data_IF_906554156016
#
_entry.id   IF_906554156016
#
_cell.length_a   1.000
_cell.length_b   1.000
_cell.length_c   1.000
_cell.angle_alpha   90.00
_cell.angle_beta   90.00
_cell.angle_gamma   90.00
#
_symmetry.space_group_name_H-M   'P 1'
#
loop_
_entity.id
_entity.type
_entity.pdbx_description
1 polymer ?
#
# COMPACT_ATOMS: atom_id res chain seq x y z
N UNK A 1 -78.49 -50.54 5.02
CA UNK A 1 -77.01 -51.08 5.56
C UNK A 1 -75.82 -49.80 5.33
N UNK A 2 -75.14 -49.43 6.06
CA UNK A 2 -73.81 -48.62 6.22
C UNK A 2 -73.70 -47.88 4.52
N UNK A 3 -73.46 -46.25 4.50
CA UNK A 3 -73.11 -45.55 6.24
C UNK A 3 -72.54 -44.35 5.15
N UNK A 4 -72.95 -42.76 5.58
CA UNK A 4 -73.15 -41.76 4.79
C UNK A 4 -71.60 -40.65 5.09
N UNK A 5 -71.13 -39.95 4.56
CA UNK A 5 -71.70 -38.88 3.41
C UNK A 5 -70.11 -37.90 2.50
N UNK A 6 -70.25 -37.22 1.48
CA UNK A 6 -69.60 -36.69 0.93
C UNK A 6 -68.86 -35.67 1.48
N UNK A 7 -67.29 -35.36 1.42
CA UNK A 7 -67.36 -33.75 1.22
C UNK A 7 -67.73 -32.51 1.51
N UNK A 8 -66.92 -31.32 2.63
CA UNK A 8 -66.86 -30.03 2.39
C UNK A 8 -65.80 -29.63 3.66
N UNK A 9 -64.83 -29.00 2.80
CA UNK A 9 -64.09 -27.65 3.83
C UNK A 9 -62.73 -28.15 4.67
N UNK A 10 -61.92 -28.38 3.84
CA UNK A 10 -60.49 -27.00 4.12
C UNK A 10 -59.56 -27.35 5.22
N UNK A 11 -57.93 -26.99 4.60
CA UNK A 11 -56.82 -27.08 5.30
C UNK A 11 -56.16 -27.94 5.44
N UNK A 12 -55.57 -28.69 4.22
CA UNK A 12 -53.74 -29.39 4.20
C UNK A 12 -53.64 -28.64 3.50
N UNK A 13 -52.25 -27.93 3.39
CA UNK A 13 -50.82 -27.77 2.75
C UNK A 13 -50.02 -27.20 4.15
N UNK A 14 -49.55 -28.47 4.53
CA UNK A 14 -47.97 -28.32 4.89
C UNK A 14 -46.91 -28.51 3.91
N UNK A 15 -46.05 -27.98 4.08
CA UNK A 15 -44.52 -27.71 3.90
C UNK A 15 -44.33 -26.96 2.77
N UNK A 16 -43.79 -26.22 3.05
CA UNK A 16 -42.57 -25.44 2.10
C UNK A 16 -41.80 -24.02 2.81
N UNK A 17 -40.22 -24.36 3.17
CA UNK A 17 -39.24 -23.65 3.57
C UNK A 17 -39.26 -21.75 3.46
N UNK A 18 -38.96 -21.20 4.72
CA UNK A 18 -38.96 -20.17 4.58
C UNK A 18 -39.17 -18.66 4.39
N UNK A 19 -39.84 -17.79 4.89
CA UNK A 19 -39.45 -16.69 4.98
C UNK A 19 -39.99 -15.70 5.86
N UNK A 20 -38.64 -14.64 6.53
CA UNK A 20 -39.03 -13.20 7.27
C UNK A 20 -40.16 -13.19 8.25
N UNK A 21 -39.19 -12.41 9.20
CA UNK A 21 -39.79 -11.08 9.57
C UNK A 21 -41.20 -11.13 10.78
N UNK A 22 -40.58 -10.08 11.71
CA UNK A 22 -41.45 -9.69 12.77
C UNK A 22 -40.89 -9.59 14.18
N UNK A 23 -39.97 -8.26 14.15
CA UNK A 23 -40.36 -6.89 14.64
C UNK A 23 -41.96 -6.88 15.39
N UNK A 24 -41.35 -6.64 16.58
CA UNK A 24 -41.94 -5.19 17.45
C UNK A 24 -41.03 -5.14 18.85
N UNK A 25 -40.86 -3.90 18.88
CA UNK A 25 -40.01 -4.06 19.97
C UNK A 25 -40.83 -3.15 21.62
N UNK A 26 -40.13 -2.33 22.34
CA UNK A 26 -40.44 -1.74 23.46
C UNK A 26 -41.29 -2.77 24.52
N UNK A 27 -40.43 -2.86 26.07
CA UNK A 27 -40.41 -1.40 26.51
C UNK A 27 -38.98 -1.76 27.59
N UNK A 28 -37.98 -0.76 27.45
CA UNK A 28 -36.94 -0.87 28.31
C UNK A 28 -36.87 0.03 30.01
N UNK A 29 -36.00 -0.41 30.76
CA UNK A 29 -35.36 -0.13 31.95
C UNK A 29 -35.28 -0.53 33.10
N UNK A 30 -34.07 -0.41 33.10
CA UNK A 30 -33.24 -0.51 34.18
C UNK A 30 -31.72 -2.01 34.43
N UNK A 31 -30.77 -0.78 34.79
CA UNK A 31 -29.38 -1.65 34.93
C UNK A 31 -28.89 -2.36 34.22
N UNK A 32 -28.00 -1.89 33.00
CA UNK A 32 -27.50 -2.12 31.56
C UNK A 32 -26.16 -3.27 32.83
N UNK A 33 -26.09 -4.06 31.80
CA UNK A 33 -25.17 -5.54 31.55
C UNK A 33 -25.09 -6.72 30.41
N UNK A 34 -24.47 -5.98 28.72
CA UNK A 34 -24.80 -7.02 28.09
C UNK A 34 -23.80 -8.36 28.23
N UNK A 35 -23.99 -8.98 28.91
CA UNK A 35 -22.87 -10.57 28.75
C UNK A 35 -22.90 -11.05 27.41
N UNK A 36 -21.65 -11.50 26.45
CA UNK A 36 -21.67 -12.15 25.54
C UNK A 36 -22.53 -12.86 25.15
N UNK A 37 -22.53 -13.44 23.73
CA UNK A 37 -23.02 -14.35 22.65
C UNK A 37 -21.81 -14.81 21.98
N UNK A 38 -20.86 -15.55 22.78
CA UNK A 38 -19.85 -16.30 22.15
C UNK A 38 -20.18 -17.67 20.92
N UNK A 39 -20.04 -16.64 20.05
CA UNK A 39 -20.34 -17.95 18.26
C UNK A 39 -19.51 -19.20 18.36
N UNK A 40 -20.55 -20.18 18.31
CA UNK A 40 -19.90 -21.57 18.24
C UNK A 40 -19.34 -21.53 16.54
N UNK A 41 -17.91 -21.83 16.68
CA UNK A 41 -17.18 -22.30 15.43
C UNK A 41 -16.12 -22.17 15.23
N UNK A 42 -14.95 -22.70 16.02
CA UNK A 42 -13.70 -22.88 15.44
C UNK A 42 -12.67 -24.46 16.66
N UNK A 43 -12.40 -24.73 15.24
CA UNK A 43 -12.00 -26.37 15.75
C UNK A 43 -10.78 -25.92 15.31
N UNK A 44 -9.90 -25.16 16.14
CA UNK A 44 -8.56 -25.15 15.76
C UNK A 44 -7.56 -23.99 16.52
N UNK A 45 -8.53 -23.23 16.90
CA UNK A 45 -7.68 -21.87 17.58
C UNK A 45 -6.99 -22.57 19.17
N UNK A 46 -6.22 -22.34 19.27
CA UNK A 46 -5.19 -22.56 20.88
C UNK A 46 -5.61 -21.08 21.36
N UNK A 47 -6.81 -20.54 21.52
CA UNK A 47 -7.09 -19.08 22.10
C UNK A 47 -7.90 -18.67 22.11
N UNK A 48 -8.76 -18.72 23.59
CA UNK A 48 -10.24 -18.08 23.90
C UNK A 48 -10.20 -17.74 25.03
N UNK A 49 -11.22 -17.16 25.08
CA UNK A 49 -11.68 -15.50 26.50
C UNK A 49 -11.78 -16.84 27.59
N UNK A 50 -12.40 -18.30 27.47
CA UNK A 50 -12.33 -18.96 28.65
C UNK A 50 -10.74 -18.89 29.70
N UNK A 51 -9.95 -18.97 29.52
CA UNK A 51 -8.80 -18.63 29.73
C UNK A 51 -8.56 -17.05 30.79
N UNK A 52 -9.57 -16.34 30.83
CA UNK A 52 -9.96 -15.55 31.26
C UNK A 52 -10.83 -15.13 32.35
N UNK A 53 -10.63 -14.45 33.24
CA UNK A 53 -11.74 -14.20 34.57
C UNK A 53 -12.82 -13.46 33.99
N UNK A 54 -14.07 -14.06 34.02
CA UNK A 54 -15.10 -12.88 33.61
C UNK A 54 -16.09 -12.46 34.69
N UNK A 55 -15.18 -12.39 35.95
CA UNK A 55 -16.11 -11.68 37.09
C UNK A 55 -14.66 -10.80 37.96
N UNK A 56 -13.98 -10.51 36.87
CA UNK A 56 -12.95 -9.36 37.47
C UNK A 56 -13.52 -8.41 39.03
N UNK A 57 -12.03 -7.88 39.04
CA UNK A 57 -12.06 -6.61 39.87
C UNK A 57 -12.85 -5.20 39.59
N UNK A 58 -13.12 -4.36 40.81
CA UNK A 58 -13.49 -3.38 40.22
C UNK A 58 -13.31 -2.41 39.59
N UNK A 59 -14.04 -1.98 38.35
CA UNK A 59 -13.36 -1.18 37.28
C UNK A 59 -12.62 -2.13 36.05
N UNK A 60 -12.39 -3.45 36.34
CA UNK A 60 -12.08 -4.21 35.23
C UNK A 60 -13.35 -4.73 34.58
N UNK A 61 -13.61 -5.08 33.16
CA UNK A 61 -14.34 -5.69 32.27
C UNK A 61 -14.21 -6.79 32.46
N UNK A 62 -12.92 -7.73 31.55
CA UNK A 62 -12.10 -9.20 31.59
C UNK A 62 -11.19 -9.01 32.16
N UNK A 63 -10.64 -9.94 33.05
CA UNK A 63 -9.34 -10.07 33.30
C UNK A 63 -8.84 -11.38 32.87
N UNK A 64 -7.37 -11.27 31.75
CA UNK A 64 -7.05 -11.89 30.89
C UNK A 64 -5.40 -12.10 31.23
N UNK A 65 -5.26 -11.68 32.66
CA UNK A 65 -3.31 -11.68 33.18
C UNK A 65 -2.97 -13.20 32.81
N UNK A 66 -1.64 -12.72 32.12
CA UNK A 66 -1.22 -13.62 31.38
C UNK A 66 -1.77 -14.78 30.20
N UNK A 67 -2.86 -14.60 30.14
CA UNK A 67 -3.87 -15.87 28.87
C UNK A 67 -2.83 -16.22 27.69
N UNK A 68 -2.92 -17.24 27.89
CA UNK A 68 -2.15 -17.61 26.08
C UNK A 68 -3.98 -17.34 24.97
N UNK A 69 -3.68 -16.30 24.85
CA UNK A 69 -5.00 -16.22 23.40
C UNK A 69 -4.30 -15.53 22.05
N UNK A 70 -3.20 -16.87 22.08
CA UNK A 70 -2.26 -16.88 20.17
C UNK A 70 -3.42 -17.59 19.58
N UNK A 71 -3.48 -16.85 18.41
CA UNK A 71 -4.94 -16.90 17.28
C UNK A 71 -5.85 -17.12 17.59
N UNK A 72 -6.28 -16.38 18.75
CA UNK A 72 -7.36 -16.37 18.56
C UNK A 72 -8.75 -15.14 18.24
N UNK A 73 -9.84 -15.22 17.72
CA UNK A 73 -10.49 -14.42 17.44
C UNK A 73 -11.09 -13.51 18.30
N UNK A 74 -11.00 -12.40 18.20
CA UNK A 74 -11.26 -11.24 19.31
C UNK A 74 -11.94 -10.05 18.37
N UNK A 75 -12.12 -10.31 17.52
CA UNK A 75 -12.81 -9.53 16.04
C UNK A 75 -14.02 -8.75 16.52
N UNK A 76 -14.21 -7.46 16.82
CA UNK A 76 -15.75 -6.88 16.84
C UNK A 76 -16.12 -7.12 18.06
N UNK A 77 -15.02 -7.73 19.21
CA UNK A 77 -15.69 -7.62 20.83
C UNK A 77 -15.38 -6.30 21.34
N UNK A 78 -16.47 -6.22 22.32
CA UNK A 78 -16.33 -4.53 23.26
C UNK A 78 -15.62 -5.40 24.79
N UNK A 79 -14.07 -5.24 24.77
CA UNK A 79 -12.96 -5.55 25.52
C UNK A 79 -12.76 -4.17 26.57
N UNK A 80 -13.48 -2.87 26.85
CA UNK A 80 -13.05 -1.72 27.32
C UNK A 80 -12.69 -2.08 28.85
N UNK A 81 -11.32 -1.71 29.05
CA UNK A 81 -11.34 -1.66 30.70
C UNK A 81 -10.38 -2.94 31.19
N UNK A 82 -10.62 -3.86 29.86
CA UNK A 82 -10.07 -5.35 30.33
C UNK A 82 -8.66 -5.35 30.43
N UNK A 83 -8.23 -6.33 31.19
CA UNK A 83 -6.84 -6.73 32.17
C UNK A 83 -6.15 -7.54 30.94
N UNK A 84 -4.81 -6.89 30.33
CA UNK A 84 -4.23 -8.39 29.36
C UNK A 84 -2.97 -8.50 29.53
N UNK A 85 -2.61 -7.95 30.71
CA UNK A 85 -0.76 -8.23 31.38
C UNK A 85 -0.89 -9.41 30.88
N UNK A 86 0.54 -9.22 30.28
CA UNK A 86 1.41 -10.15 29.88
C UNK A 86 0.81 -11.30 29.31
N UNK A 87 -0.28 -11.12 28.79
CA UNK A 87 -0.91 -12.06 27.63
C UNK A 87 0.14 -12.02 26.19
N UNK A 88 -0.27 -13.50 25.93
CA UNK A 88 0.16 -14.38 24.64
C UNK A 88 -1.09 -13.73 23.60
N UNK A 89 -0.83 -12.65 22.70
CA UNK A 89 -1.85 -12.42 21.63
C UNK A 89 -1.02 -12.57 20.09
N UNK A 90 -0.01 -13.17 20.41
CA UNK A 90 0.06 -13.56 19.18
C UNK A 90 -0.22 -14.20 17.71
N UNK A 91 -0.49 -13.53 16.67
CA UNK A 91 -1.77 -14.03 15.75
C UNK A 91 -2.53 -13.86 16.14
N UNK A 92 -3.03 -12.99 16.88
CA UNK A 92 -4.76 -12.58 17.50
C UNK A 92 -5.69 -11.97 16.05
N UNK A 93 -6.69 -11.86 16.05
CA UNK A 93 -7.60 -11.06 14.86
C UNK A 93 -8.59 -9.93 15.99
N UNK A 94 -7.73 -9.17 16.23
CA UNK A 94 -8.28 -7.97 16.18
C UNK A 94 -9.12 -7.07 15.99
N UNK A 95 -9.35 -7.39 14.69
CA UNK A 95 -10.45 -6.45 13.81
C UNK A 95 -11.45 -5.87 14.19
N UNK A 96 -11.68 -4.49 14.31
CA UNK A 96 -12.74 -3.75 14.75
C UNK A 96 -13.09 -3.43 16.11
N UNK A 97 -12.41 -4.42 17.04
CA UNK A 97 -12.70 -4.64 18.40
C UNK A 97 -12.80 -3.52 19.43
N UNK A 98 -12.77 -2.86 20.46
CA UNK A 98 -12.98 -1.36 21.19
C UNK A 98 -12.08 -2.40 22.53
N UNK A 99 -10.91 -1.73 22.58
CA UNK A 99 -10.36 -2.16 23.86
C UNK A 99 -10.28 -0.84 24.49
N UNK A 100 -10.73 0.37 24.42
CA UNK A 100 -10.62 1.52 25.31
C UNK A 100 -10.16 1.34 26.66
N UNK A 101 -9.38 2.06 27.22
CA UNK A 101 -8.68 2.15 28.30
C UNK A 101 -8.12 0.35 28.67
N UNK A 102 -7.92 -0.26 27.99
CA UNK A 102 -7.67 -1.83 28.30
C UNK A 102 -6.07 -1.49 28.94
N UNK A 103 -5.54 -2.56 29.28
CA UNK A 103 -4.15 -2.73 30.44
C UNK A 103 -3.30 -4.10 29.30
N UNK A 104 -2.83 -3.53 28.63
CA UNK A 104 -1.81 -4.64 27.65
C UNK A 104 0.03 -4.85 27.76
N UNK A 105 -0.35 -4.25 29.14
CA UNK A 105 1.70 -3.67 29.91
C UNK A 105 1.83 -5.30 29.66
N UNK A 106 3.27 -5.70 29.07
CA UNK A 106 3.88 -6.64 28.81
C UNK A 106 3.25 -8.10 27.95
N UNK A 107 2.05 -7.24 27.39
CA UNK A 107 1.77 -8.48 26.41
C UNK A 107 2.72 -8.72 25.27
N UNK A 108 2.15 -9.89 24.42
CA UNK A 108 2.77 -9.97 23.38
C UNK A 108 1.85 -10.08 22.09
N UNK A 109 1.89 -8.90 21.19
CA UNK A 109 1.31 -9.08 19.84
C UNK A 109 1.64 -9.18 18.60
N UNK A 110 2.41 -9.96 18.37
CA UNK A 110 3.28 -10.68 17.35
C UNK A 110 2.41 -10.70 16.18
N UNK A 111 2.45 -10.75 15.25
CA UNK A 111 1.97 -11.19 13.86
C UNK A 111 0.28 -10.95 14.10
N UNK A 112 -0.19 -10.19 15.54
CA UNK A 112 -1.71 -9.62 15.44
C UNK A 112 -2.46 -8.59 14.48
N UNK A 113 -3.58 -8.91 14.49
CA UNK A 113 -4.56 -8.37 12.90
C UNK A 113 -5.37 -6.88 14.25
N UNK A 114 -4.45 -5.88 14.54
CA UNK A 114 -5.36 -5.41 15.06
C UNK A 114 -6.40 -4.16 13.84
N UNK A 115 -6.26 -4.19 12.72
CA UNK A 115 -6.74 -2.98 12.08
C UNK A 115 -8.31 -2.86 12.28
N UNK A 116 -8.29 -1.47 12.86
CA UNK A 116 -9.61 -0.62 12.84
C UNK A 116 -9.99 -0.99 14.18
N UNK A 117 -9.27 -1.93 15.13
CA UNK A 117 -9.62 -1.64 16.43
C UNK A 117 -9.34 -0.24 17.23
N UNK A 118 -10.46 0.09 18.12
CA UNK A 118 -9.92 1.38 18.97
C UNK A 118 -9.25 1.15 20.43
N UNK A 119 -8.51 1.67 20.11
CA UNK A 119 -7.18 1.32 21.28
C UNK A 119 -6.80 2.79 22.18
N UNK A 120 -7.96 3.57 22.44
CA UNK A 120 -8.23 4.89 23.11
C UNK A 120 -7.60 4.92 24.55
N UNK A 121 -6.92 5.62 24.86
CA UNK A 121 -6.18 5.15 26.12
C UNK A 121 -5.45 4.31 27.21
N UNK A 122 -5.56 3.01 26.19
CA UNK A 122 -4.47 1.72 26.72
C UNK A 122 -3.47 2.16 27.42
N UNK A 123 -2.75 0.96 28.11
CA UNK A 123 -1.71 0.77 28.89
C UNK A 123 -0.62 -0.36 27.83
N UNK A 124 0.41 0.57 27.68
CA UNK A 124 1.13 -0.72 26.56
C UNK A 124 2.72 -1.08 27.18
N UNK A 125 3.16 -0.99 28.30
CA UNK A 125 4.71 -1.12 28.92
C UNK A 125 4.76 -2.35 28.58
N UNK A 126 6.03 -2.26 28.03
CA UNK A 126 7.25 -3.47 28.09
C UNK A 126 6.34 -4.00 26.92
N UNK A 127 5.27 -4.12 26.23
CA UNK A 127 4.17 -4.63 24.72
C UNK A 127 5.06 -4.91 23.85
N UNK A 128 5.24 -6.08 23.25
CA UNK A 128 5.65 -6.68 21.74
C UNK A 128 4.18 -6.55 20.98
N UNK A 129 4.57 -5.47 19.95
CA UNK A 129 4.00 -5.04 18.83
C UNK A 129 3.89 -6.41 17.90
N UNK A 130 2.64 -5.94 16.89
CA UNK A 130 2.49 -7.35 15.56
C UNK A 130 4.00 -7.03 14.74
N UNK A 131 4.43 -6.23 14.67
CA UNK A 131 6.00 -5.79 13.71
C UNK A 131 7.24 -6.50 14.24
N UNK A 132 6.78 -7.14 15.94
CA UNK A 132 7.91 -7.09 16.53
C UNK A 132 8.61 -6.56 17.77
N UNK A 133 8.36 -4.80 17.27
CA UNK A 133 8.86 -3.88 17.99
C UNK A 133 8.17 -3.88 19.23
N UNK A 134 9.38 -3.33 20.34
CA UNK A 134 9.04 -3.42 22.25
C UNK A 134 8.62 -2.55 22.46
N UNK A 135 7.68 -2.05 22.75
CA UNK A 135 7.18 -0.96 23.49
C UNK A 135 7.62 -0.85 24.90
N UNK A 136 8.05 0.89 25.34
CA UNK A 136 8.81 0.74 26.47
C UNK A 136 8.00 2.08 27.42
N UNK A 137 7.13 2.82 26.54
CA UNK A 137 6.85 4.48 27.06
C UNK A 137 5.22 4.55 26.55
N UNK A 138 4.29 5.26 26.25
CA UNK A 138 3.24 5.59 25.86
C UNK A 138 2.63 5.17 24.95
N UNK A 139 3.61 4.65 23.70
CA UNK A 139 3.03 4.65 22.59
C UNK A 139 2.46 2.92 22.42
N UNK A 140 1.31 3.09 21.45
CA UNK A 140 0.15 2.11 21.22
C UNK A 140 1.11 1.34 20.13
N UNK A 141 0.20 -0.15 20.22
CA UNK A 141 0.87 -1.01 19.34
C UNK A 141 -0.33 -1.18 17.90
N UNK A 142 -1.39 -0.15 17.82
CA UNK A 142 -2.48 -0.16 16.90
C UNK A 142 -1.91 1.50 15.99
N UNK A 143 -1.45 1.59 15.54
CA UNK A 143 -1.20 2.97 14.44
C UNK A 143 -2.02 4.45 15.10
N UNK A 144 -2.28 4.64 16.59
CA UNK A 144 -3.07 6.41 16.44
C UNK A 144 -1.98 6.78 17.26
N UNK A 145 -0.96 7.11 16.34
CA UNK A 145 -0.42 8.47 15.76
C UNK A 145 0.17 8.79 14.71
N UNK A 146 0.14 8.29 13.39
CA UNK A 146 0.28 6.89 13.55
C UNK A 146 1.81 6.89 14.09
N UNK A 147 2.20 5.43 15.20
CA UNK A 147 3.43 5.84 16.24
C UNK A 147 4.42 5.33 15.01
N UNK A 148 5.16 6.06 14.11
CA UNK A 148 6.20 6.64 13.49
C UNK A 148 7.18 7.50 14.59
N UNK A 149 8.13 6.29 15.14
CA UNK A 149 9.15 6.45 15.40
C UNK A 149 9.34 6.30 14.21
N UNK A 150 9.30 6.09 13.06
CA UNK A 150 9.56 5.55 11.70
C UNK A 150 8.54 6.09 10.76
N UNK A 151 8.72 7.66 10.22
CA UNK A 151 8.37 8.08 8.93
C UNK A 151 6.71 7.56 8.82
N UNK A 152 5.82 8.78 8.88
CA UNK A 152 4.60 8.43 8.00
C UNK A 152 4.64 8.02 6.40
N UNK A 153 5.05 6.67 5.95
CA UNK A 153 5.10 6.61 4.72
C UNK A 153 3.70 7.20 4.04
N UNK A 154 4.20 7.99 3.11
CA UNK A 154 2.81 8.04 1.81
C UNK A 154 3.67 7.47 0.51
N UNK A 155 2.42 7.15 -0.35
CA UNK A 155 2.55 6.76 -1.79
C UNK A 155 2.41 7.90 -2.66
N UNK A 156 2.92 8.82 -3.08
CA UNK A 156 2.36 9.80 -4.55
C UNK A 156 1.67 8.69 -5.22
N UNK A 157 0.83 8.71 -5.78
CA UNK A 157 0.03 8.40 -6.87
C UNK A 157 -0.78 9.71 -7.81
N UNK A 158 -1.21 9.47 -9.28
CA UNK A 158 -2.10 9.65 -9.55
C UNK A 158 -3.10 9.57 -9.89
N UNK A 159 -4.40 10.43 -10.15
CA UNK A 159 -5.70 9.56 -10.83
C UNK A 159 -5.11 10.32 -12.43
N UNK A 160 -5.49 9.36 -13.12
CA UNK A 160 -6.06 9.38 -14.93
C UNK A 160 -7.05 9.25 -15.07
N UNK A 161 -7.97 10.47 -14.98
CA UNK A 161 -9.86 10.76 -15.78
C UNK A 161 -9.83 11.62 -16.89
N UNK A 162 -10.71 11.42 -17.69
CA UNK A 162 -11.03 12.38 -18.96
C UNK A 162 -11.27 13.42 -19.17
N UNK A 163 -10.91 14.12 -17.96
CA UNK A 163 -10.78 15.40 -17.59
C UNK A 163 -9.04 16.25 -17.47
N UNK A 164 -8.31 15.09 -17.07
CA UNK A 164 -6.93 15.55 -16.79
C UNK A 164 -5.92 15.08 -15.81
N UNK A 165 -5.36 14.22 -15.95
CA UNK A 165 -4.16 13.61 -14.20
C UNK A 165 -3.70 14.40 -13.28
N UNK A 166 -3.95 13.61 -12.33
CA UNK A 166 -4.31 14.78 -10.97
C UNK A 166 -2.97 14.05 -10.18
N UNK A 167 -2.17 14.67 -9.53
CA UNK A 167 -1.21 13.95 -8.53
C UNK A 167 -2.04 14.13 -6.72
N UNK A 168 -1.83 13.07 -6.10
CA UNK A 168 -2.57 13.03 -5.36
C UNK A 168 -1.76 12.17 -4.00
N UNK A 169 -1.81 12.54 -2.59
CA UNK A 169 -1.00 11.19 -1.65
C UNK A 169 -1.94 10.48 -0.98
N UNK A 170 -1.34 9.47 -0.72
CA UNK A 170 -2.43 8.66 0.28
C UNK A 170 -1.21 8.04 1.24
N UNK A 171 -2.11 7.56 2.38
CA UNK A 171 -0.62 6.73 3.63
C UNK A 171 -0.48 5.22 2.75
N UNK A 172 0.38 4.61 3.61
CA UNK A 172 0.67 3.11 2.75
C UNK A 172 -0.17 1.82 2.61
N UNK A 173 -1.37 2.06 3.69
CA UNK A 173 -2.29 1.47 3.68
C UNK A 173 -3.46 2.13 2.84
N UNK A 174 -3.25 2.40 2.45
CA UNK A 174 -4.51 3.62 1.62
C UNK A 174 -5.57 4.54 1.67
N UNK A 175 -5.08 4.45 3.05
CA UNK A 175 -6.14 5.71 3.73
C UNK A 175 -5.62 7.36 3.39
N UNK A 176 -6.27 8.11 3.95
CA UNK A 176 -6.17 9.47 3.67
C UNK A 176 -5.69 10.21 2.65
N UNK A 177 -6.80 9.43 0.97
CA UNK A 177 -6.10 9.83 0.50
C UNK A 177 -6.17 11.51 0.09
N UNK A 178 -5.75 12.25 -0.15
CA UNK A 178 -6.02 13.46 -0.62
C UNK A 178 -5.35 14.41 -1.89
N UNK A 179 -5.99 14.91 -2.82
CA UNK A 179 -5.59 15.46 -4.03
C UNK A 179 -4.49 16.68 -3.36
N UNK A 180 -3.47 17.03 -4.07
CA UNK A 180 -2.10 17.95 -4.37
C UNK A 180 -2.12 19.02 -5.60
N UNK A 181 -2.37 18.30 -6.96
CA UNK A 181 -2.30 19.27 -7.54
C UNK A 181 -2.50 18.48 -9.17
N UNK A 182 -2.70 19.45 -10.04
CA UNK A 182 -2.77 19.19 -11.63
C UNK A 182 -1.37 18.45 -11.87
N UNK A 183 -1.09 17.33 -12.71
CA UNK A 183 -0.01 17.13 -12.72
C UNK A 183 0.07 15.35 -13.25
N UNK A 184 1.18 14.96 -13.36
CA UNK A 184 1.58 13.77 -13.60
C UNK A 184 2.99 13.20 -12.94
N UNK A 185 3.46 11.81 -12.84
CA UNK A 185 4.42 11.32 -12.76
C UNK A 185 5.14 12.24 -11.66
N UNK A 186 4.44 12.10 -10.18
CA UNK A 186 5.03 12.57 -8.87
C UNK A 186 6.50 11.50 -8.26
N UNK A 187 7.27 12.29 -7.96
CA UNK A 187 8.58 11.83 -7.00
C UNK A 187 8.41 12.57 -5.81
N UNK A 188 8.54 12.30 -4.75
CA UNK A 188 9.04 12.41 -3.23
C UNK A 188 10.62 12.84 -3.35
N UNK A 189 10.65 14.16 -2.59
CA UNK A 189 12.26 14.35 -2.35
C UNK A 189 13.11 13.34 -1.43
N UNK A 190 14.14 12.90 -1.16
CA UNK A 190 14.55 12.21 -0.17
C UNK A 190 14.12 12.52 1.12
N UNK A 191 14.37 13.92 1.41
CA UNK A 191 14.13 14.34 2.86
C UNK A 191 12.23 14.43 3.34
N UNK A 192 11.58 14.16 2.27
CA UNK A 192 9.69 14.16 2.06
C UNK A 192 9.25 15.20 2.13
N UNK A 193 10.29 16.44 1.83
CA UNK A 193 9.70 17.77 1.67
C UNK A 193 8.86 18.35 0.20
N UNK A 194 9.24 18.06 -0.26
CA UNK A 194 8.61 18.45 -2.03
C UNK A 194 8.75 17.57 -2.64
N UNK A 195 7.82 17.71 -3.93
CA UNK A 195 7.40 16.66 -5.22
C UNK A 195 8.08 17.46 -6.23
N UNK A 196 8.67 16.81 -6.81
CA UNK A 196 9.23 17.20 -8.54
C UNK A 196 7.82 16.16 -9.27
N UNK A 197 7.63 16.77 -10.50
CA UNK A 197 6.05 16.00 -11.16
C UNK A 197 6.36 16.71 -12.78
N UNK A 198 5.41 16.22 -13.16
CA UNK A 198 5.03 16.79 -14.32
C UNK A 198 4.23 17.81 -14.69
N UNK A 199 4.45 18.34 -15.41
CA UNK A 199 2.91 19.46 -15.80
C UNK A 199 3.02 20.31 -16.62
N UNK A 200 1.52 20.33 -17.90
CA UNK A 200 1.37 20.98 -18.90
C UNK A 200 1.19 22.38 -18.67
N UNK A 201 0.88 22.90 -17.73
CA UNK A 201 0.46 24.33 -16.88
C UNK A 201 0.73 25.12 -17.89
N UNK A 202 2.24 25.26 -18.36
CA UNK A 202 2.74 26.43 -18.95
C UNK A 202 2.83 26.51 -20.77
N UNK A 203 2.17 24.91 -21.45
CA UNK A 203 1.58 24.91 -22.48
C UNK A 203 2.60 23.48 -22.96
N UNK A 204 3.50 23.08 -22.29
CA UNK A 204 4.04 21.97 -22.66
C UNK A 204 4.41 20.83 -21.48
N UNK A 205 4.82 19.64 -21.69
CA UNK A 205 5.86 18.73 -20.79
C UNK A 205 6.52 19.59 -20.03
N UNK A 206 6.57 19.59 -18.45
CA UNK A 206 7.56 20.87 -18.31
C UNK A 206 7.83 19.72 -16.59
N UNK A 207 8.86 20.02 -16.24
CA UNK A 207 9.41 19.60 -14.69
C UNK A 207 9.02 20.66 -13.92
N UNK A 208 7.85 20.43 -12.89
CA UNK A 208 8.00 21.17 -11.54
C UNK A 208 8.11 20.69 -10.41
N UNK A 209 8.78 21.68 -9.67
CA UNK A 209 8.88 21.54 -8.25
C UNK A 209 7.94 22.25 -7.27
N UNK A 210 7.21 21.45 -6.11
CA UNK A 210 6.39 22.03 -5.09
C UNK A 210 6.18 21.82 -3.63
N UNK A 211 5.90 22.02 -2.95
CA UNK A 211 5.99 21.65 -1.78
C UNK A 211 4.80 20.60 -1.58
N UNK A 212 5.07 19.58 -0.72
CA UNK A 212 3.79 18.45 -0.38
C UNK A 212 2.27 18.38 -0.15
N UNK A 213 2.13 19.52 0.28
CA UNK A 213 0.85 20.48 -0.07
C UNK A 213 0.51 20.89 -0.46
N UNK A 214 1.13 21.00 -2.01
CA UNK A 214 0.71 21.53 -3.59
C UNK A 214 1.27 23.17 -3.24
N UNK A 215 1.34 23.15 -2.55
CA UNK A 215 2.02 24.87 -2.50
C UNK A 215 3.14 25.34 -3.11
N UNK A 216 4.04 26.37 -3.50
CA UNK A 216 4.72 27.09 -3.90
C UNK A 216 5.37 26.57 -5.23
N UNK A 217 4.39 25.70 -6.34
CA UNK A 217 4.58 25.13 -8.03
C UNK A 217 5.89 26.36 -8.09
N UNK A 218 7.17 25.52 -8.47
CA UNK A 218 8.05 26.27 -9.53
C UNK A 218 8.70 25.41 -10.77
N UNK A 219 8.72 25.51 -11.83
CA UNK A 219 8.88 25.37 -13.33
C UNK A 219 10.67 25.43 -13.60
N UNK A 220 11.18 24.16 -13.71
CA UNK A 220 12.41 24.01 -13.41
C UNK A 220 13.32 23.77 -14.90
N UNK A 221 12.31 23.48 -15.54
CA UNK A 221 13.13 23.21 -16.58
C UNK A 221 12.72 24.06 -18.38
N UNK A 222 11.65 24.58 -17.91
CA UNK A 222 10.97 25.80 -18.84
C UNK A 222 11.98 26.07 -20.39
N UNK A 223 11.37 25.12 -21.08
CA UNK A 223 11.77 25.42 -22.74
C UNK A 223 10.62 24.72 -23.52
N UNK A 224 11.20 24.42 -25.30
CA UNK A 224 9.71 24.30 -25.71
C UNK A 224 9.88 22.60 -26.03
N UNK A 225 10.46 22.20 -25.58
CA UNK A 225 10.86 20.53 -25.69
C UNK A 225 10.26 19.93 -24.74
N UNK A 226 9.55 18.32 -24.60
CA UNK A 226 8.89 17.71 -23.53
C UNK A 226 9.96 17.07 -22.43
N UNK A 227 9.57 17.27 -21.20
CA UNK A 227 10.42 17.11 -20.43
C UNK A 227 9.69 16.14 -18.81
N UNK A 228 9.51 14.89 -18.77
CA UNK A 228 8.95 13.99 -17.93
C UNK A 228 9.88 13.06 -17.03
N UNK A 229 9.00 12.51 -16.15
CA UNK A 229 9.61 11.42 -15.67
C UNK A 229 10.68 11.82 -14.19
N UNK A 230 10.63 13.03 -13.44
CA UNK A 230 11.61 12.91 -12.37
C UNK A 230 12.19 12.06 -11.45
N UNK A 231 12.92 11.96 -11.55
CA UNK A 231 13.93 11.18 -10.70
C UNK A 231 15.10 11.70 -9.37
N UNK A 232 14.89 11.82 -7.97
CA UNK A 232 15.44 12.68 -7.62
C UNK A 232 16.79 11.83 -6.70
N UNK A 233 18.25 12.33 -7.27
CA UNK A 233 19.25 11.83 -6.64
C UNK A 233 19.44 11.55 -5.10
N UNK A 234 19.20 10.60 -4.22
CA UNK A 234 19.41 10.46 -2.97
C UNK A 234 19.63 11.41 -1.76
N UNK A 235 20.55 12.25 -2.73
CA UNK A 235 21.28 13.82 -1.91
C UNK A 235 20.24 14.54 -1.67
N UNK A 236 19.32 14.58 -2.22
CA UNK A 236 18.56 15.60 -2.43
C UNK A 236 18.77 17.04 -3.66
N UNK A 237 19.66 16.76 -4.14
CA UNK A 237 20.92 17.93 -4.88
C UNK A 237 20.58 18.24 -6.26
N UNK A 238 20.24 16.89 -7.09
CA UNK A 238 20.00 16.72 -8.29
C UNK A 238 18.43 15.80 -8.81
N UNK A 239 18.33 15.99 -9.88
CA UNK A 239 17.22 15.53 -10.47
C UNK A 239 17.49 15.05 -11.76
N UNK A 240 17.20 13.62 -11.78
CA UNK A 240 17.31 13.23 -13.25
C UNK A 240 15.93 13.10 -13.98
N UNK A 241 15.75 13.31 -15.37
CA UNK A 241 14.65 13.47 -15.81
C UNK A 241 14.47 13.00 -17.41
N UNK A 242 13.67 12.81 -18.45
CA UNK A 242 13.55 12.46 -19.67
C UNK A 242 13.13 13.32 -20.25
N UNK A 243 14.04 14.51 -21.05
CA UNK A 243 13.72 15.41 -22.15
C UNK A 243 13.95 15.04 -23.31
N UNK A 244 13.38 15.59 -24.63
CA UNK A 244 13.23 15.34 -25.93
C UNK A 244 14.27 16.56 -26.19
N UNK A 245 14.75 17.21 -25.67
CA UNK A 245 15.82 18.47 -25.99
C UNK A 245 16.75 18.09 -27.69
N UNK A 246 16.80 16.89 -27.95
CA UNK A 246 17.74 16.52 -28.84
C UNK A 246 17.39 15.95 -29.99
N UNK A 247 16.29 15.88 -29.78
CA UNK A 247 15.28 15.06 -30.71
C UNK A 247 14.78 13.59 -30.33
N UNK A 248 14.99 13.21 -29.68
CA UNK A 248 14.46 12.16 -29.04
C UNK A 248 14.38 12.07 -27.55
N UNK A 249 13.72 10.89 -26.83
CA UNK A 249 13.83 10.85 -25.54
C UNK A 249 15.40 10.69 -25.07
N UNK A 250 16.02 11.55 -24.01
CA UNK A 250 17.33 11.48 -23.19
C UNK A 250 17.04 11.35 -22.47
N UNK A 251 18.41 11.05 -21.20
CA UNK A 251 18.25 11.19 -19.79
C UNK A 251 19.12 12.17 -19.13
N UNK A 252 18.70 13.22 -19.09
CA UNK A 252 19.31 14.74 -18.43
C UNK A 252 19.04 14.41 -17.22
N UNK A 253 19.89 15.07 -16.63
CA UNK A 253 20.04 15.68 -15.21
C UNK A 253 20.89 16.93 -15.27
N UNK A 254 19.92 17.70 -13.83
CA UNK A 254 20.06 18.88 -13.44
C UNK A 254 20.17 19.06 -11.65
N UNK A 255 20.15 20.57 -11.47
CA UNK A 255 21.12 20.57 -10.13
C UNK A 255 19.02 21.14 -9.59
N UNK A 256 18.59 20.96 -8.57
CA UNK A 256 17.05 21.45 -8.26
C UNK A 256 16.43 22.09 -8.41
N UNK A 257 17.54 23.62 -8.05
CA UNK A 257 16.91 24.84 -8.84
C UNK A 257 16.74 24.80 -10.44
N UNK A 258 16.84 23.59 -11.72
CA UNK A 258 16.84 23.72 -12.71
C UNK A 258 18.26 24.47 -13.29
N UNK A 259 19.30 24.27 -12.64
CA UNK A 259 20.12 24.88 -13.16
C UNK A 259 21.86 23.84 -13.85
N UNK A 260 22.34 23.86 -14.39
CA UNK A 260 23.21 22.68 -15.24
C UNK A 260 22.50 21.92 -15.81
N UNK A 261 21.83 22.04 -16.91
CA UNK A 261 20.95 20.50 -17.00
C UNK A 261 22.11 20.11 -18.35
N UNK A 262 21.94 18.81 -18.07
CA UNK A 262 23.49 18.04 -18.76
C UNK A 262 22.51 16.79 -19.47
N UNK A 263 22.74 16.44 -20.68
CA UNK A 263 22.42 15.11 -21.32
C UNK A 263 23.68 13.96 -20.89
N UNK A 264 22.69 12.78 -20.46
CA UNK A 264 23.87 12.26 -20.15
C UNK A 264 23.89 10.76 -21.10
N UNK A 265 23.03 10.03 -21.58
CA UNK A 265 22.68 9.23 -22.94
C UNK A 265 23.09 9.18 -23.56
N UNK A 266 22.93 10.59 -24.17
CA UNK A 266 23.52 10.79 -26.02
C UNK A 266 23.29 9.58 -26.57
N UNK A 267 21.90 9.24 -26.61
CA UNK A 267 21.61 7.72 -28.09
C UNK A 267 20.95 7.98 -29.17
N UNK A 268 21.41 7.60 -30.04
CA UNK A 268 20.29 7.58 -31.54
C UNK A 268 19.02 7.41 -31.04
N UNK A 269 18.48 6.46 -30.07
CA UNK A 269 17.34 5.75 -29.83
C UNK A 269 16.68 6.21 -28.42
N UNK A 270 15.36 6.45 -28.03
CA UNK A 270 14.78 6.84 -27.00
C UNK A 270 15.56 5.74 -25.51
N UNK A 271 16.15 6.89 -24.84
CA UNK A 271 15.68 6.17 -23.34
C UNK A 271 15.18 7.28 -22.32
N UNK A 272 14.76 6.54 -21.40
CA UNK A 272 13.55 7.10 -20.81
C UNK A 272 13.49 6.95 -19.32
N UNK A 273 12.67 7.65 -18.60
CA UNK A 273 11.92 6.75 -17.29
C UNK A 273 13.48 6.40 -16.18
N UNK A 274 14.19 7.47 -15.74
CA UNK A 274 15.51 7.14 -15.19
C UNK A 274 14.86 6.83 -13.57
N UNK A 275 15.70 6.28 -13.09
CA UNK A 275 15.85 5.48 -11.25
C UNK A 275 16.99 5.39 -11.05
N UNK A 276 17.20 6.47 -9.64
CA UNK A 276 18.60 6.89 -9.16
C UNK A 276 18.46 5.62 -8.22
N UNK A 277 20.03 4.82 -7.60
CA UNK A 277 20.21 4.21 -7.25
C UNK A 277 20.19 4.78 -5.88
N UNK A 278 19.94 4.29 -4.38
CA UNK A 278 20.28 4.76 -3.64
C UNK A 278 21.36 5.38 -2.48
N UNK A 279 22.58 4.78 -3.53
CA UNK A 279 24.12 4.96 -2.98
C UNK A 279 24.39 6.21 -4.02
N UNK A 280 23.47 7.23 -4.79
CA UNK A 280 23.99 7.60 -5.73
C UNK A 280 25.25 7.89 -6.42
N UNK A 281 25.55 6.32 -7.22
CA UNK A 281 26.43 5.96 -7.91
C UNK A 281 25.63 6.01 -9.38
N UNK A 282 24.80 5.10 -9.55
CA UNK A 282 23.86 4.82 -10.54
C UNK A 282 22.96 5.40 -11.18
N UNK A 283 22.14 5.08 -12.10
CA UNK A 283 20.71 5.70 -12.87
C UNK A 283 20.90 4.01 -13.75
N UNK A 284 19.56 3.46 -13.11
CA UNK A 284 18.85 3.23 -13.85
C UNK A 284 17.73 3.44 -15.00
N UNK A 285 17.91 3.29 -16.27
CA UNK A 285 16.87 3.61 -17.31
C UNK A 285 16.14 2.95 -18.25
N UNK A 286 15.27 3.18 -18.95
CA UNK A 286 14.64 2.35 -20.28
C UNK A 286 15.17 2.70 -21.50
N UNK A 287 15.87 1.90 -22.29
CA UNK A 287 16.83 2.25 -23.20
C UNK A 287 16.22 1.46 -24.58
N UNK A 288 16.21 2.27 -25.30
CA UNK A 288 15.20 1.33 -26.81
C UNK A 288 16.66 1.08 -28.05
N UNK A 289 17.96 1.13 -27.59
CA UNK A 289 18.75 0.91 -28.44
C UNK A 289 19.40 -0.04 -28.69
N UNK A 290 18.94 -1.36 -28.47
CA UNK A 290 18.84 -2.78 -28.82
C UNK A 290 17.53 -3.50 -29.40
N UNK A 291 16.81 -2.66 -29.96
CA UNK A 291 15.30 -2.77 -30.76
C UNK A 291 14.01 -3.12 -30.14
N UNK A 292 14.30 -3.47 -28.70
CA UNK A 292 13.16 -3.56 -27.98
C UNK A 292 13.48 -2.34 -26.60
N UNK A 293 12.52 -2.23 -25.49
CA UNK A 293 12.74 -1.50 -24.74
C UNK A 293 13.18 -2.74 -23.37
N UNK A 294 14.28 -2.08 -22.92
CA UNK A 294 15.55 -2.89 -21.99
C UNK A 294 16.05 -2.04 -20.68
N UNK A 295 16.13 -2.23 -19.77
CA UNK A 295 16.46 -2.26 -18.04
C UNK A 295 18.28 -1.58 -18.80
N UNK A 296 18.42 -0.68 -18.46
CA UNK A 296 19.88 -0.15 -18.17
C UNK A 296 20.20 0.65 -17.05
N UNK A 297 21.74 0.25 -17.00
CA UNK A 297 22.19 0.96 -15.69
C UNK A 297 23.68 1.72 -16.38
N UNK A 298 23.75 2.70 -15.96
CA UNK A 298 25.01 3.62 -16.21
C UNK A 298 25.66 4.32 -14.87
N UNK A 299 26.68 4.99 -15.11
CA UNK A 299 27.50 5.88 -13.71
C UNK A 299 26.38 6.69 -13.30
N UNK A 300 26.67 8.25 -12.64
CA UNK A 300 26.08 9.29 -12.96
C UNK A 300 26.52 10.35 -13.96
N UNK A 301 27.31 10.11 -14.44
CA UNK A 301 28.49 11.01 -15.16
C UNK A 301 27.52 10.30 -16.64
N UNK A 302 27.04 9.64 -16.89
CA UNK A 302 26.54 8.84 -17.82
C UNK A 302 27.48 7.63 -19.00
N UNK A 303 28.39 7.66 -18.02
CA UNK A 303 29.66 6.44 -18.81
C UNK A 303 29.16 5.08 -18.34
N UNK A 304 30.09 4.18 -18.52
CA UNK A 304 29.54 2.93 -18.50
C UNK A 304 28.03 1.97 -18.55
N UNK A 305 27.05 2.49 -19.66
CA UNK A 305 25.85 2.34 -20.03
C UNK A 305 26.03 0.64 -20.22
N UNK A 306 25.12 -0.21 -19.47
CA UNK A 306 25.37 -1.59 -19.33
C UNK A 306 23.43 -2.46 -19.54
N UNK A 307 23.27 -2.96 -20.61
CA UNK A 307 21.51 -3.53 -20.60
C UNK A 307 22.11 -4.69 -19.41
N UNK A 308 20.86 -4.88 -18.51
CA UNK A 308 20.90 -5.52 -17.44
C UNK A 308 19.55 -6.96 -17.95
N UNK A 309 19.17 -6.10 -18.39
CA UNK A 309 17.93 -7.39 -18.68
C UNK A 309 17.82 -8.26 -20.38
N UNK A 310 18.41 -8.25 -20.93
CA UNK A 310 18.50 -8.24 -21.93
C UNK A 310 17.66 -9.98 -22.65
N UNK A 311 16.65 -9.17 -22.88
CA UNK A 311 15.20 -9.83 -23.10
C UNK A 311 14.65 -9.93 -24.59
N UNK A 312 14.43 -10.71 -25.57
CA UNK A 312 13.51 -10.84 -26.22
C UNK A 312 12.58 -9.65 -26.46
N UNK A 313 11.78 -9.84 -24.93
CA UNK A 313 10.41 -8.96 -24.71
C UNK A 313 10.33 -7.84 -24.18
N UNK A 314 9.79 -6.65 -24.19
CA UNK A 314 9.99 -5.21 -23.55
C UNK A 314 10.16 -5.39 -21.92
N UNK A 315 11.03 -4.73 -21.76
CA UNK A 315 11.00 -4.42 -19.81
C UNK A 315 11.55 -3.18 -20.02
N UNK A 316 10.70 -2.19 -19.05
CA UNK A 316 10.79 -0.89 -18.96
C UNK A 316 10.34 -0.35 -17.22
N UNK A 317 9.76 0.93 -16.54
CA UNK A 317 9.52 1.34 -15.60
C UNK A 317 10.86 0.60 -14.32
N UNK A 318 11.82 0.94 -14.40
CA UNK A 318 13.18 0.43 -13.55
C UNK A 318 12.70 0.77 -12.14
N UNK A 319 12.71 0.17 -10.90
CA UNK A 319 12.86 1.07 -9.63
C UNK A 319 13.76 0.50 -8.78
N UNK A 320 14.84 1.14 -8.02
CA UNK A 320 15.81 0.74 -6.97
C UNK A 320 15.18 0.13 -5.48
N UNK A 321 15.52 -0.61 -5.35
CA UNK A 321 15.56 -1.41 -3.83
C UNK A 321 16.34 -0.63 -3.19
N UNK A 322 15.57 0.57 -1.74
CA UNK A 322 16.16 1.23 -1.01
C UNK A 322 17.46 1.06 -0.70
N UNK A 323 17.64 -0.01 -0.39
CA UNK A 323 18.96 -0.56 0.16
C UNK A 323 20.03 -1.12 -1.00
N UNK A 324 19.88 -0.75 -2.81
CA UNK A 324 20.50 -0.52 -3.66
C UNK A 324 20.93 -2.24 -4.27
N UNK A 325 20.49 -3.11 -3.69
CA UNK A 325 20.55 -4.63 -3.86
C UNK A 325 20.20 -4.98 -5.39
N UNK A 326 18.71 -4.76 -5.31
CA UNK A 326 17.39 -4.99 -6.12
C UNK A 326 16.99 -4.44 -7.35
N UNK A 327 16.20 -4.54 -8.57
CA UNK A 327 15.60 -3.55 -9.30
C UNK A 327 13.99 -4.25 -9.71
N UNK A 328 12.89 -3.99 -9.17
CA UNK A 328 12.01 -4.04 -9.39
C UNK A 328 12.05 -3.77 -10.93
N UNK A 329 10.67 -4.05 -11.85
CA UNK A 329 10.79 -3.58 -13.26
C UNK A 329 9.28 -4.11 -13.84
N UNK A 330 8.62 -3.44 -14.57
CA UNK A 330 7.94 -4.09 -15.65
C UNK A 330 8.19 -4.96 -17.12
N UNK A 331 7.86 -6.00 -17.12
CA UNK A 331 8.48 -7.10 -17.99
C UNK A 331 7.38 -7.65 -19.19
N UNK A 332 7.36 -7.71 -20.40
CA UNK A 332 6.38 -8.71 -21.43
C UNK A 332 6.60 -10.12 -21.26
N UNK A 333 7.71 -10.64 -20.56
CA UNK A 333 8.42 -11.70 -21.07
C UNK A 333 7.19 -13.22 -21.38
N UNK A 334 5.98 -12.68 -20.13
CA UNK A 334 5.18 -13.80 -19.81
C UNK A 334 3.85 -12.97 -20.81
N UNK A 335 4.16 -12.43 -21.71
CA UNK A 335 3.03 -12.58 -22.82
C UNK A 335 1.86 -11.53 -22.30
N UNK A 336 1.75 -10.98 -21.53
CA UNK A 336 1.05 -9.70 -20.61
C UNK A 336 1.93 -8.67 -19.82
N UNK A 337 1.91 -7.55 -19.63
CA UNK A 337 2.51 -6.81 -18.71
C UNK A 337 3.15 -7.30 -16.79
N UNK A 338 4.19 -7.84 -16.33
CA UNK A 338 4.10 -7.82 -14.90
C UNK A 338 5.27 -7.55 -14.30
N UNK A 339 5.46 -7.85 -13.26
CA UNK A 339 6.51 -6.79 -11.97
C UNK A 339 6.98 -8.24 -12.06
N UNK A 340 8.44 -8.23 -12.18
CA UNK A 340 9.98 -8.68 -12.10
C UNK A 340 10.46 -7.90 -11.07
N UNK A 341 11.50 -8.62 -10.22
CA UNK A 341 12.69 -8.20 -9.65
C UNK A 341 13.86 -8.95 -9.90
N UNK A 342 15.19 -8.43 -9.98
CA UNK A 342 15.84 -9.17 -9.80
C UNK A 342 17.80 -8.45 -9.85
N UNK A 343 18.39 -9.29 -9.12
CA UNK A 343 19.24 -8.72 -8.76
C UNK A 343 19.92 -7.40 -9.35
N UNK A 344 20.71 -6.33 -8.52
CA UNK A 344 21.64 -5.28 -9.13
C UNK A 344 22.22 -5.30 -10.55
N UNK A 345 23.20 -6.23 -10.21
CA UNK A 345 23.35 -6.48 -11.52
C UNK A 345 23.03 -7.33 -13.04
N UNK A 346 21.70 -7.32 -12.72
CA UNK A 346 21.07 -8.15 -13.45
C UNK A 346 20.69 -9.38 -13.42
N UNK A 347 21.31 -10.33 -12.57
CA UNK A 347 20.88 -11.55 -12.60
C UNK A 347 20.08 -11.99 -11.41
N UNK A 348 19.24 -13.15 -11.73
CA UNK A 348 18.38 -13.78 -11.32
C UNK A 348 16.91 -12.97 -11.20
N UNK A 349 16.56 -13.00 -12.57
CA UNK A 349 15.07 -12.44 -13.07
C UNK A 349 13.80 -12.95 -12.55
N UNK A 350 13.34 -12.36 -11.63
CA UNK A 350 11.89 -13.66 -11.00
C UNK A 350 11.09 -12.67 -11.32
N UNK A 351 9.88 -13.59 -11.98
CA UNK A 351 8.30 -12.69 -11.79
C UNK A 351 7.51 -13.04 -10.39
N UNK A 352 7.49 -11.46 -10.50
CA UNK A 352 6.78 -11.91 -8.81
C UNK A 352 5.16 -11.12 -9.15
N UNK A 353 4.90 -11.21 -10.14
CA UNK A 353 3.23 -10.98 -10.33
C UNK A 353 2.73 -12.34 -11.51
N UNK A 354 1.73 -13.01 -11.69
CA UNK A 354 1.49 -13.66 -12.92
C UNK A 354 0.11 -13.69 -12.82
N UNK A 355 -0.17 -13.31 -13.47
CA UNK A 355 -2.01 -13.53 -13.71
C UNK A 355 -2.86 -12.44 -15.26
N UNK A 356 -3.91 -12.49 -15.05
CA UNK A 356 -4.77 -11.89 -16.53
C UNK A 356 -4.67 -10.54 -16.91
N UNK A 357 -4.24 -9.79 -15.49
CA UNK A 357 -4.20 -8.20 -15.46
C UNK A 357 -3.29 -7.98 -16.08
N UNK A 358 -2.78 -6.43 -16.18
CA UNK A 358 -1.48 -6.16 -16.36
C UNK A 358 -1.03 -5.39 -15.04
N UNK A 359 0.12 -5.63 -14.58
CA UNK A 359 0.74 -4.94 -13.30
C UNK A 359 1.54 -4.70 -13.96
N UNK A 360 2.01 -3.18 -13.34
CA UNK A 360 2.98 -2.38 -14.26
C UNK A 360 3.23 -1.14 -13.20
N UNK A 361 4.04 -0.20 -13.28
CA UNK A 361 4.71 0.57 -12.00
C UNK A 361 4.86 0.29 -11.01
N UNK A 362 5.93 -0.97 -10.56
CA UNK A 362 6.31 -1.08 -9.35
C UNK A 362 7.35 -0.10 -8.79
N UNK A 363 6.88 0.09 -7.50
CA UNK A 363 7.50 1.05 -6.27
C UNK A 363 8.14 0.64 -4.87
N UNK A 364 8.91 0.63 -4.52
CA UNK A 364 9.60 -0.26 -3.60
C UNK A 364 8.75 0.81 -2.35
N UNK A 365 8.44 0.07 -1.23
CA UNK A 365 8.31 1.10 0.45
C UNK A 365 9.97 1.55 0.54
N UNK A 366 9.81 2.23 1.45
CA UNK A 366 11.37 2.76 2.10
C UNK A 366 12.12 1.89 2.63
N UNK A 367 11.81 0.99 3.64
CA UNK A 367 11.93 -0.23 3.95
C UNK A 367 12.31 -1.35 3.55
N UNK A 368 11.94 -1.69 1.74
CA UNK A 368 12.09 -2.16 0.67
C UNK A 368 11.75 -3.86 1.27
N UNK A 369 10.81 -3.85 2.06
CA UNK A 369 9.76 -4.99 2.76
C UNK A 369 8.44 -5.10 1.73
N UNK A 370 8.21 -3.93 0.99
CA UNK A 370 6.51 -3.90 -0.10
C UNK A 370 7.21 -3.05 -0.84
N UNK A 371 6.11 -4.05 -2.26
CA UNK A 371 6.03 -2.97 -3.20
C UNK A 371 4.42 -2.46 -3.80
N UNK A 372 4.43 -1.39 -4.07
CA UNK A 372 3.60 -1.09 -4.34
C UNK A 372 3.45 -1.18 -5.93
N UNK A 373 2.53 -1.40 -6.71
CA UNK A 373 2.12 -1.33 -8.16
C UNK A 373 0.53 -0.86 -8.56
N UNK A 374 0.77 -1.01 -9.91
CA UNK A 374 -0.80 -0.53 -10.66
C UNK A 374 -1.14 -1.36 -11.45
N UNK A 375 -2.66 -2.37 -11.15
CA UNK A 375 -3.29 -3.32 -11.93
C UNK A 375 -3.90 -2.61 -12.80
N UNK A 376 -3.72 -2.72 -13.74
CA UNK A 376 -5.30 -2.86 -15.04
C UNK A 376 -6.14 -3.83 -14.80
N UNK A 377 -6.84 -3.98 -14.78
CA UNK A 377 -8.33 -4.80 -14.73
C UNK A 377 -9.04 -4.50 -16.08
N UNK A 378 -9.16 -5.08 -16.90
CA UNK A 378 -10.26 -5.43 -18.05
C UNK A 378 -11.27 -6.09 -17.58
N UNK A 379 -12.72 -5.85 -17.27
CA UNK A 379 -14.31 -5.83 -17.12
C UNK A 379 -14.61 -5.32 -18.65
N UNK A 380 -16.42 -6.61 -18.46
CA UNK A 380 -17.00 -6.07 -18.99
C UNK A 380 -17.50 -4.37 -20.13
N UNK A 381 -16.77 -3.65 -19.03
CA UNK A 381 -16.64 -1.84 -19.23
C UNK A 381 -15.00 -1.39 -19.55
N UNK A 382 -14.72 -0.33 -19.85
CA UNK A 382 -13.71 0.45 -19.45
C UNK A 382 -12.81 0.12 -18.79
N UNK A 383 -11.17 -0.27 -18.53
CA UNK A 383 -10.19 -0.89 -17.81
C UNK A 383 -10.12 -0.10 -17.02
N UNK A 384 -10.28 -0.40 -15.47
CA UNK A 384 -10.04 -0.02 -13.96
C UNK A 384 -8.28 0.15 -14.01
N UNK A 385 -7.69 1.16 -13.35
CA UNK A 385 -6.37 0.72 -12.68
C UNK A 385 -6.45 1.14 -11.20
N UNK A 386 -5.47 0.19 -10.55
CA UNK A 386 -5.89 -0.14 -8.78
C UNK A 386 -4.70 -0.08 -8.22
N UNK A 387 -3.98 0.48 -7.41
CA UNK A 387 -2.82 0.56 -6.96
C UNK A 387 -2.90 -0.83 -5.87
N UNK A 388 -2.02 -1.48 -6.12
CA UNK A 388 -2.19 -3.05 -4.99
C UNK A 388 -0.70 -2.85 -4.45
N UNK A 389 -0.60 -2.94 -3.15
CA UNK A 389 0.70 -3.53 -3.05
C UNK A 389 0.53 -4.92 -2.04
N UNK A 390 2.60 -5.66 -2.46
CA UNK A 390 2.14 -6.71 -1.96
C UNK A 390 4.05 -6.57 -1.13
N UNK A 391 4.28 -7.42 -0.63
CA UNK A 391 5.48 -8.07 -0.27
C UNK A 391 6.17 -8.44 -1.59
N UNK A 392 7.86 -8.18 -0.92
CA UNK A 392 9.02 -8.32 -2.13
C UNK A 392 9.09 -9.32 -3.09
N UNK A 393 8.44 -10.56 -2.23
CA UNK A 393 8.65 -11.57 -2.51
C UNK A 393 7.51 -12.23 -3.51
N UNK A 394 6.50 -11.09 -4.03
CA UNK A 394 5.61 -11.36 -4.31
C UNK A 394 3.92 -11.85 -3.39
N UNK A 395 4.44 -12.58 -2.25
CA UNK A 395 3.27 -12.65 -1.46
C UNK A 395 2.64 -11.67 -1.06
N UNK A 396 1.19 -11.96 -0.41
CA UNK A 396 0.17 -10.94 0.32
C UNK A 396 -0.22 -9.91 -0.56
N UNK A 397 -0.15 -9.59 -2.00
CA UNK A 397 -1.55 -9.30 -2.90
C UNK A 397 -1.83 -8.29 -2.44
N UNK A 398 -2.65 -7.24 -2.25
CA UNK A 398 -3.91 -6.64 -1.89
C UNK A 398 -4.29 -5.43 -2.85
N UNK A 399 -5.57 -4.89 -2.84
CA UNK A 399 -5.85 -3.57 -3.75
C UNK A 399 -5.73 -2.48 -1.98
N UNK A 400 -4.94 -1.33 -2.27
CA UNK A 400 -5.09 0.04 -1.51
C UNK A 400 -5.98 1.10 -2.24
N UNK A 401 -6.47 0.53 -3.30
CA UNK A 401 -7.57 1.24 -3.58
C UNK A 401 -8.73 1.31 -4.30
N UNK A 402 -9.66 1.89 -4.59
CA UNK A 402 -10.80 1.11 -4.43
C UNK A 402 -11.04 0.67 -6.21
N UNK A 403 -11.92 0.28 -6.50
CA UNK A 403 -12.21 -0.32 -7.98
C UNK A 403 -12.58 0.63 -9.30
N UNK A 404 -13.23 1.81 -8.49
CA UNK A 404 -13.39 2.91 -9.30
C UNK A 404 -12.50 4.60 -9.47
N UNK A 405 -11.34 3.65 -8.72
CA UNK A 405 -10.21 4.69 -9.30
C UNK A 405 -9.55 4.52 -10.08
N UNK A 406 -8.99 5.53 -11.14
CA UNK A 406 -8.42 5.54 -11.97
C UNK A 406 -6.44 6.10 -11.71
N UNK A 407 -5.93 5.16 -10.52
CA UNK A 407 -4.58 5.57 -9.86
C UNK A 407 -3.51 4.23 -10.31
N UNK A 408 -2.47 5.19 -10.11
CA UNK A 408 -0.89 4.65 -10.79
C UNK A 408 -0.62 4.78 -9.91
N UNK A 409 0.13 3.90 -9.24
CA UNK A 409 1.44 4.28 -8.18
C UNK A 409 2.50 4.54 -9.02
N UNK A 410 3.26 6.23 -8.33
CA UNK A 410 5.31 6.55 -8.64
C UNK A 410 5.83 6.77 -7.83
N UNK A 411 5.37 7.04 -6.90
CA UNK A 411 6.47 7.25 -5.72
C UNK A 411 6.14 6.88 -3.80
N UNK A 412 7.15 6.37 -3.29
CA UNK A 412 6.74 6.17 -2.30
C UNK A 412 8.04 6.92 -1.33
N UNK A 413 7.18 7.35 0.28
CA UNK A 413 8.60 8.22 1.04
C UNK A 413 8.51 7.88 2.29
#
# INVERSE_FOLDING_TARGET
MSGAPLADRSRSRGRSRQRAVGIIAAIALLSGIFIFAANRSTKGATGSLYSCDLDPAPNVDVDCVGADLSGANLRGLVLIRSNFNGANLTNADLRGSNLTEADLTGADLMDADLTGADLTDTTWSNTTCPDGSLQSGLEACNGETDRAGTRNEKIAFMISEDSGTTINSMNADGTAATFISEGATPAWSPNGEKIAFTSTRDGNDEIFVMNTDGSDPQNITNNPEYDNFPSWSPNGEKIAFTSTRDGNEEIFVMNTDGSDPQNITNSPESDSRPSWSPNGEKIAFTSRRDGNEEIFVMNTDGSDPQNITNSPESDNLPSWSPNGEKIAFTSTREGNFEIFVMSADGSDPQNITNNQDLDIFPVWSPNGQIIAFTKVIFGDSSPTLQIFRMNADGSNSRPITSTETKAIATSWR
#
